data_IF_620151825453
#
_entry.id   IF_620151825453
#
_cell.length_a   1.000
_cell.length_b   1.000
_cell.length_c   1.000
_cell.angle_alpha   90.00
_cell.angle_beta   90.00
_cell.angle_gamma   90.00
#
_symmetry.space_group_name_H-M   'P 1'
#
loop_
_entity.id
_entity.type
_entity.pdbx_description
1 polymer ?
#
# COMPACT_ATOMS: atom_id res chain seq x y z
N UNK A 1 38.57 32.71 -64.85
CA UNK A 1 39.57 31.77 -64.97
C UNK A 1 39.21 30.20 -64.02
N UNK A 2 38.81 29.33 -64.38
CA UNK A 2 38.27 28.17 -64.32
C UNK A 2 38.67 27.70 -63.08
N UNK A 3 37.69 27.73 -61.89
CA UNK A 3 37.17 25.93 -61.09
C UNK A 3 38.44 25.24 -60.74
N UNK A 4 37.93 24.00 -59.85
CA UNK A 4 36.71 23.88 -58.17
C UNK A 4 37.64 23.29 -57.39
N UNK A 5 36.97 23.42 -56.60
CA UNK A 5 36.78 21.78 -55.02
C UNK A 5 37.37 22.42 -54.13
N UNK A 6 35.99 22.26 -53.31
CA UNK A 6 35.12 22.19 -51.97
C UNK A 6 34.71 20.54 -52.25
N UNK A 7 34.56 20.23 -51.52
CA UNK A 7 34.95 18.38 -50.43
C UNK A 7 36.02 17.79 -50.05
N UNK A 8 35.88 17.67 -48.84
CA UNK A 8 36.57 16.61 -48.13
C UNK A 8 37.92 16.77 -47.30
N UNK A 9 37.45 17.28 -45.90
CA UNK A 9 38.04 16.58 -44.82
C UNK A 9 37.02 16.97 -43.53
N UNK A 10 35.81 16.19 -43.47
CA UNK A 10 34.77 16.38 -42.49
C UNK A 10 34.95 14.78 -41.90
N UNK A 11 36.20 14.61 -41.46
CA UNK A 11 36.67 13.44 -40.95
C UNK A 11 37.58 13.77 -39.56
N UNK A 12 37.34 13.41 -38.16
CA UNK A 12 38.08 13.07 -36.90
C UNK A 12 37.73 14.11 -35.60
N UNK A 13 36.20 14.44 -36.04
CA UNK A 13 36.01 14.14 -34.13
C UNK A 13 34.30 13.66 -33.83
N UNK A 14 34.48 13.09 -34.53
CA UNK A 14 33.29 11.77 -33.82
C UNK A 14 34.01 10.68 -33.28
N UNK A 15 33.93 10.98 -31.82
CA UNK A 15 33.56 9.63 -30.68
C UNK A 15 34.34 9.99 -29.58
N UNK A 16 33.28 10.27 -28.46
CA UNK A 16 33.69 10.92 -27.00
C UNK A 16 32.91 11.50 -26.56
N UNK A 17 31.88 11.96 -25.91
CA UNK A 17 30.96 11.23 -25.37
C UNK A 17 29.73 10.90 -25.39
N UNK A 18 29.09 9.98 -25.63
CA UNK A 18 27.67 9.71 -25.80
C UNK A 18 27.17 10.52 -24.82
N UNK A 19 25.93 11.10 -24.69
CA UNK A 19 24.68 10.68 -23.94
C UNK A 19 24.72 10.09 -22.41
N UNK A 20 24.42 11.22 -21.20
CA UNK A 20 24.22 10.93 -20.53
C UNK A 20 22.25 12.01 -20.26
N UNK A 21 21.56 11.77 -21.34
CA UNK A 21 20.33 12.12 -20.83
C UNK A 21 20.02 10.80 -19.85
N UNK A 22 19.83 10.63 -19.04
CA UNK A 22 18.97 9.78 -17.60
C UNK A 22 17.16 9.69 -18.64
N UNK A 23 17.46 8.66 -20.07
CA UNK A 23 16.78 7.99 -20.26
C UNK A 23 16.19 6.74 -19.51
N UNK A 24 15.39 7.50 -18.62
CA UNK A 24 14.82 6.47 -17.50
C UNK A 24 14.75 4.97 -18.20
N UNK A 25 14.61 3.84 -18.20
CA UNK A 25 14.28 2.96 -19.09
C UNK A 25 12.84 2.91 -19.23
N UNK A 26 11.96 2.63 -20.13
CA UNK A 26 10.38 2.84 -20.44
C UNK A 26 9.98 1.86 -19.04
N UNK A 27 9.37 2.36 -18.23
CA UNK A 27 8.57 1.27 -17.36
C UNK A 27 7.00 0.69 -17.75
N UNK A 28 7.49 -0.54 -18.35
CA UNK A 28 6.85 -1.71 -19.13
C UNK A 28 5.47 -2.05 -18.17
N UNK A 29 5.07 -1.06 -17.01
CA UNK A 29 3.99 -0.88 -15.86
C UNK A 29 4.20 0.52 -15.83
N UNK A 30 2.75 1.23 -15.42
CA UNK A 30 2.31 1.92 -14.60
C UNK A 30 2.66 2.12 -13.13
N UNK A 31 3.52 1.55 -12.61
CA UNK A 31 3.95 0.97 -11.53
C UNK A 31 5.36 1.34 -11.41
N UNK A 32 6.17 1.88 -10.32
CA UNK A 32 7.29 1.75 -9.62
C UNK A 32 7.17 0.71 -9.08
N UNK A 33 9.01 -0.19 -9.63
CA UNK A 33 9.25 -1.31 -8.51
C UNK A 33 10.12 -1.49 -7.81
N UNK A 34 10.79 -2.21 -6.64
CA UNK A 34 11.87 -2.02 -6.14
C UNK A 34 13.09 -2.11 -6.55
N UNK A 35 14.47 -0.91 -6.38
CA UNK A 35 15.14 -1.24 -6.99
C UNK A 35 15.37 -0.07 -8.51
N UNK A 36 14.28 0.10 -8.76
CA UNK A 36 14.01 1.52 -10.14
C UNK A 36 14.24 2.73 -9.40
N UNK A 37 15.23 3.60 -10.63
CA UNK A 37 15.06 5.49 -10.31
C UNK A 37 14.06 5.79 -9.72
N UNK A 38 12.64 5.44 -9.97
CA UNK A 38 11.65 6.30 -9.15
C UNK A 38 11.14 5.89 -8.00
N UNK A 39 11.78 4.92 -7.25
CA UNK A 39 11.34 4.57 -5.39
C UNK A 39 12.31 6.13 -5.20
N UNK A 40 11.49 6.11 -4.01
CA UNK A 40 11.94 7.15 -3.03
C UNK A 40 12.63 6.78 -2.06
N UNK A 41 13.24 8.02 -1.93
CA UNK A 41 14.50 8.23 -1.80
C UNK A 41 15.15 7.80 -0.10
N UNK A 42 16.14 7.94 0.95
CA UNK A 42 16.27 7.47 1.64
C UNK A 42 15.56 8.45 2.94
N UNK A 43 15.58 10.19 2.38
CA UNK A 43 15.06 11.34 3.16
C UNK A 43 13.31 10.96 2.96
N UNK A 44 13.16 10.49 1.68
CA UNK A 44 11.45 10.79 1.54
C UNK A 44 10.61 9.75 2.09
N UNK A 45 11.31 8.26 2.24
CA UNK A 45 11.23 7.52 3.20
C UNK A 45 10.83 8.26 4.73
N UNK A 46 11.89 8.57 5.07
CA UNK A 46 12.09 8.77 6.66
C UNK A 46 11.01 9.70 6.85
N UNK A 47 10.86 11.05 6.04
CA UNK A 47 9.68 11.81 5.86
C UNK A 47 8.42 11.50 5.89
N UNK A 48 8.21 10.63 5.09
CA UNK A 48 6.83 9.73 5.25
C UNK A 48 6.77 8.94 6.19
N UNK A 49 7.53 7.97 7.07
CA UNK A 49 7.56 7.50 7.91
C UNK A 49 7.11 8.74 9.35
N UNK A 50 7.60 9.71 9.73
CA UNK A 50 7.63 10.49 10.49
C UNK A 50 5.72 11.22 10.18
N UNK A 51 5.67 11.50 9.07
CA UNK A 51 4.32 12.14 8.96
C UNK A 51 2.71 11.31 9.57
N UNK A 52 2.83 9.88 9.62
CA UNK A 52 2.23 8.69 10.18
C UNK A 52 2.16 8.91 11.48
N UNK A 53 0.99 8.66 12.02
CA UNK A 53 0.91 8.44 13.40
C UNK A 53 1.57 6.72 13.72
N UNK A 54 1.20 6.36 12.64
CA UNK A 54 1.23 4.30 12.45
C UNK A 54 2.78 4.22 12.38
N UNK A 55 3.17 3.11 12.25
CA UNK A 55 4.63 2.79 12.18
C UNK A 55 4.58 2.28 10.32
N UNK A 56 6.01 2.14 9.60
CA UNK A 56 6.16 1.92 8.69
C UNK A 56 7.43 1.08 8.81
N UNK A 57 7.34 -0.66 8.39
CA UNK A 57 8.43 -1.28 8.05
C UNK A 57 8.95 -1.55 6.75
N UNK A 58 10.32 -1.50 6.63
CA UNK A 58 10.91 -1.60 5.63
C UNK A 58 11.49 -3.20 5.45
N UNK A 59 11.76 -3.53 4.46
CA UNK A 59 12.87 -5.15 4.68
C UNK A 59 14.31 -5.21 5.18
N UNK A 60 14.86 -3.80 5.07
CA UNK A 60 15.63 -3.77 5.90
C UNK A 60 16.06 -3.76 7.45
N UNK A 61 14.49 -3.68 8.19
CA UNK A 61 14.32 -3.55 9.24
C UNK A 61 13.76 -4.91 10.09
N UNK A 62 15.17 -5.09 11.44
CA UNK A 62 14.53 -6.58 11.38
C UNK A 62 13.40 -7.18 11.87
N UNK A 63 12.23 -6.23 11.96
CA UNK A 63 11.02 -6.66 12.90
C UNK A 63 10.08 -6.68 11.42
N UNK A 64 10.74 -7.01 10.20
CA UNK A 64 10.27 -7.11 9.25
C UNK A 64 9.70 -8.61 8.84
N UNK A 65 10.81 -9.38 9.13
CA UNK A 65 11.13 -10.85 9.12
C UNK A 65 9.97 -11.32 9.52
N UNK A 66 8.75 -11.85 9.01
CA UNK A 66 7.06 -12.23 9.68
C UNK A 66 6.14 -11.76 9.79
N UNK A 67 6.32 -10.28 9.36
CA UNK A 67 5.11 -9.45 9.29
C UNK A 67 3.87 -9.65 7.89
N UNK A 68 5.28 -10.10 6.99
CA UNK A 68 5.01 -10.70 5.12
C UNK A 68 4.21 -12.03 5.62
N UNK A 69 4.43 -12.89 6.58
CA UNK A 69 3.82 -13.98 6.48
C UNK A 69 2.01 -14.08 6.62
N UNK A 70 1.37 -14.44 5.44
CA UNK A 70 0.24 -14.62 5.23
C UNK A 70 -0.37 -15.74 5.70
N UNK A 71 -1.82 -16.12 6.19
CA UNK A 71 -2.28 -17.48 6.66
C UNK A 71 -2.13 -18.66 5.93
N UNK A 72 -1.94 -18.50 4.42
CA UNK A 72 -0.94 -19.86 4.07
C UNK A 72 0.31 -19.47 3.64
N UNK A 73 1.58 -20.18 4.00
CA UNK A 73 2.52 -19.54 3.81
C UNK A 73 2.73 -20.14 2.38
N UNK A 74 2.07 -20.69 1.56
CA UNK A 74 2.24 -20.88 -0.06
C UNK A 74 2.41 -19.73 -0.70
N UNK A 75 1.26 -18.45 0.17
CA UNK A 75 1.17 -17.64 -0.37
C UNK A 75 2.15 -16.08 -0.06
N UNK A 76 2.93 -16.59 0.58
CA UNK A 76 4.08 -15.39 1.10
C UNK A 76 4.58 -14.68 0.05
N UNK A 77 4.37 -13.58 -0.06
CA UNK A 77 5.10 -12.10 -0.89
C UNK A 77 5.93 -11.21 -0.02
N UNK A 78 6.51 -10.70 -1.05
CA UNK A 78 7.61 -9.38 0.35
C UNK A 78 7.32 -8.21 -0.57
N UNK A 79 6.47 -7.02 0.38
CA UNK A 79 6.61 -5.96 0.21
C UNK A 79 7.11 -5.13 0.18
N UNK A 80 7.24 -3.94 -0.71
CA UNK A 80 8.42 -3.34 -0.59
C UNK A 80 8.66 -2.53 0.75
N UNK A 81 7.43 -1.99 1.26
CA UNK A 81 7.20 -1.51 2.97
C UNK A 81 5.97 -2.09 3.58
N UNK A 82 5.54 -2.13 4.65
CA UNK A 82 4.18 -2.35 5.77
C UNK A 82 3.62 -1.11 6.14
N UNK A 83 3.14 -0.83 6.05
CA UNK A 83 2.45 0.32 6.47
C UNK A 83 1.39 -0.16 7.83
N UNK A 84 1.66 -0.15 9.08
CA UNK A 84 0.84 -0.75 10.46
C UNK A 84 0.12 1.28 10.33
N UNK A 85 -1.30 1.31 9.90
CA UNK A 85 -2.21 2.37 9.86
C UNK A 85 -2.35 2.42 11.42
N UNK A 86 -2.44 3.35 11.99
CA UNK A 86 -3.40 3.74 13.20
C UNK A 86 -4.49 4.20 13.20
N UNK A 87 -5.02 5.34 12.38
CA UNK A 87 -6.37 6.08 11.80
C UNK A 87 -6.72 5.95 10.17
N UNK A 88 -7.37 6.77 10.28
CA UNK A 88 -8.05 7.35 8.65
C UNK A 88 -6.93 8.12 7.89
N UNK A 89 -6.60 8.97 8.76
CA UNK A 89 -5.10 10.22 8.11
C UNK A 89 -4.25 9.37 7.72
N UNK A 90 -3.63 8.19 8.50
CA UNK A 90 -2.29 7.39 7.83
C UNK A 90 -2.64 6.56 6.63
N UNK A 91 -4.27 5.98 6.50
CA UNK A 91 -4.64 5.70 5.38
C UNK A 91 -4.54 6.56 4.10
N UNK A 92 -4.93 7.59 4.22
CA UNK A 92 -4.73 8.66 3.20
C UNK A 92 -3.32 9.28 2.67
N UNK A 93 -2.43 9.57 3.70
CA UNK A 93 -1.26 9.84 3.79
C UNK A 93 -0.28 8.61 2.57
N UNK A 94 -0.83 7.15 3.45
CA UNK A 94 -0.49 6.40 2.44
C UNK A 94 -0.77 5.97 1.06
N UNK A 95 -1.83 6.50 0.69
CA UNK A 95 -2.50 6.10 -0.61
C UNK A 95 -1.96 7.39 -1.55
N UNK A 96 -1.78 8.46 -0.98
CA UNK A 96 -1.15 9.59 -1.57
C UNK A 96 0.32 9.33 -2.15
N UNK A 97 1.26 8.87 -0.60
CA UNK A 97 2.59 8.32 -0.99
C UNK A 97 2.74 7.20 -2.37
N UNK A 98 2.10 6.62 -2.39
CA UNK A 98 2.22 5.31 -3.33
C UNK A 98 1.85 6.37 -4.12
N UNK A 99 0.59 7.06 -4.56
CA UNK A 99 0.18 7.48 -5.83
C UNK A 99 1.88 8.71 -5.72
N UNK A 100 1.79 9.28 -5.69
CA UNK A 100 3.23 10.01 -5.73
C UNK A 100 4.57 9.37 -6.48
N UNK A 101 4.41 7.86 -5.43
CA UNK A 101 5.60 7.35 -6.25
C UNK A 101 5.63 6.09 -7.19
N UNK A 102 4.39 5.99 -7.64
CA UNK A 102 3.24 5.49 -8.64
C UNK A 102 3.58 3.64 -7.99
N UNK A 103 3.62 3.71 -6.77
CA UNK A 103 3.42 1.89 -6.20
C UNK A 103 2.45 1.33 -5.88
N UNK A 104 2.44 0.42 -6.32
CA UNK A 104 1.34 -0.81 -6.08
C UNK A 104 0.45 -1.12 -4.86
N UNK A 105 -0.30 -0.76 -4.48
CA UNK A 105 -1.02 -1.35 -3.13
C UNK A 105 -1.62 -2.72 -2.84
N UNK A 106 -1.10 -3.03 -1.68
CA UNK A 106 -1.81 -3.99 -1.33
C UNK A 106 -2.46 -3.76 0.02
N UNK A 107 -3.53 -4.64 0.41
CA UNK A 107 -4.05 -4.19 1.93
C UNK A 107 -4.64 -5.71 2.59
N UNK A 108 -3.74 -5.70 3.92
CA UNK A 108 -3.74 -6.14 4.56
C UNK A 108 -5.00 -5.87 5.72
N UNK A 109 -5.55 -6.70 6.51
CA UNK A 109 -6.80 -6.40 7.61
C UNK A 109 -6.23 -7.91 8.33
N UNK A 110 -7.37 -8.76 8.33
CA UNK A 110 -7.60 -10.01 9.57
C UNK A 110 -6.24 -10.87 8.97
N UNK A 111 -5.76 -10.98 7.76
CA UNK A 111 -4.96 -12.12 7.22
C UNK A 111 -5.44 -13.07 6.95
N UNK A 112 -7.04 -13.65 6.96
CA UNK A 112 -7.21 -14.74 6.45
C UNK A 112 -8.10 -15.23 4.91
N UNK A 113 -6.90 -14.34 4.32
CA UNK A 113 -6.75 -14.62 3.29
C UNK A 113 -6.50 -15.89 2.42
N UNK A 114 -6.87 -16.83 2.37
CA UNK A 114 -6.43 -17.88 1.71
C UNK A 114 -5.67 -18.08 0.45
N UNK A 115 -5.55 -17.51 -0.63
CA UNK A 115 -4.95 -17.13 -1.92
C UNK A 115 -4.24 -16.05 -2.07
N UNK A 116 -4.13 -15.57 -1.11
CA UNK A 116 -3.09 -14.12 -1.07
C UNK A 116 -2.87 -13.25 -2.07
N UNK A 117 -4.46 -12.47 -2.09
CA UNK A 117 -4.67 -11.11 -2.41
C UNK A 117 -4.26 -10.10 -1.59
N UNK A 118 -4.22 -10.51 -0.11
CA UNK A 118 -3.80 -9.50 0.72
C UNK A 118 -2.47 -8.86 0.84
N UNK A 119 -1.68 -9.68 -0.33
CA UNK A 119 0.05 -9.07 -0.14
C UNK A 119 0.56 -9.87 -1.16
N UNK A 120 1.76 -8.88 -2.05
CA UNK A 120 2.15 -9.00 -3.26
C UNK A 120 3.48 -8.43 -3.19
N UNK A 121 4.62 -8.92 -3.96
CA UNK A 121 5.77 -8.51 -4.14
C UNK A 121 5.75 -6.83 -4.52
N UNK A 122 6.72 -5.99 -4.02
CA UNK A 122 7.05 -4.83 -4.23
C UNK A 122 6.37 -3.93 -3.84
N UNK A 123 5.22 -4.05 -3.38
CA UNK A 123 3.60 -3.44 -3.42
C UNK A 123 4.05 -2.30 -1.69
N UNK A 124 3.71 -1.05 -1.67
CA UNK A 124 3.34 -0.61 -0.39
C UNK A 124 1.95 -1.19 0.20
N UNK A 125 2.48 -2.43 1.28
CA UNK A 125 0.99 -2.56 2.20
C UNK A 125 0.79 -1.94 3.18
N UNK A 126 -0.44 -2.02 2.81
CA UNK A 126 -1.82 -1.12 4.13
C UNK A 126 -2.03 -1.87 4.99
N UNK A 127 -1.82 -2.13 6.23
CA UNK A 127 -1.75 -3.21 6.85
C UNK A 127 -2.76 -2.45 8.13
N UNK A 128 -4.42 -2.74 8.06
CA UNK A 128 -5.03 -2.44 8.90
C UNK A 128 -5.56 -2.96 10.40
N UNK A 129 -5.13 -4.14 10.53
CA UNK A 129 -4.90 -5.11 11.64
C UNK A 129 -5.27 -4.05 13.01
N UNK A 130 -4.45 -3.02 13.08
CA UNK A 130 -4.52 -1.77 14.00
C UNK A 130 -5.78 -1.25 14.58
N UNK A 131 -6.83 -1.28 13.65
CA UNK A 131 -8.02 -0.12 13.43
C UNK A 131 -8.83 -1.33 14.44
N UNK A 132 -8.88 -1.18 15.35
CA UNK A 132 -9.72 -2.22 16.47
C UNK A 132 -10.90 -1.12 17.18
N UNK A 133 -11.43 0.20 16.53
CA UNK A 133 -12.67 0.74 17.10
C UNK A 133 -14.11 -0.11 17.08
N UNK A 134 -14.61 0.08 18.27
CA UNK A 134 -15.90 -0.08 17.90
C UNK A 134 -16.82 0.44 18.88
N UNK A 135 -18.11 0.72 18.22
CA UNK A 135 -18.94 1.67 18.95
C UNK A 135 -20.68 1.29 18.46
N UNK A 136 -20.99 1.36 20.12
CA UNK A 136 -22.23 0.77 20.01
C UNK A 136 -23.17 1.67 19.66
N UNK A 137 -24.34 1.52 19.05
CA UNK A 137 -25.30 2.51 19.27
C UNK A 137 -26.83 1.66 19.25
N UNK A 138 -27.26 2.02 21.00
CA UNK A 138 -28.15 0.96 21.36
C UNK A 138 -29.77 1.97 20.85
N UNK A 139 -30.04 2.94 20.37
CA UNK A 139 -30.87 3.36 20.44
C UNK A 139 -31.56 4.14 18.78
N UNK A 140 -30.26 3.05 17.63
CA UNK A 140 -30.71 3.55 16.71
C UNK A 140 -31.84 3.68 15.79
N UNK A 141 -32.48 4.48 15.21
CA UNK A 141 -33.97 4.79 14.08
C UNK A 141 -34.15 3.56 13.52
N UNK A 142 -32.70 3.06 12.90
CA UNK A 142 -32.80 2.32 11.69
C UNK A 142 -33.07 1.02 12.22
N UNK A 143 -32.55 0.21 13.25
CA UNK A 143 -33.14 -0.67 13.84
C UNK A 143 -33.05 -0.43 15.12
N UNK A 144 -34.52 -1.40 15.60
CA UNK A 144 -35.04 -1.17 17.48
C UNK A 144 -33.85 -2.16 18.16
N UNK A 145 -33.05 -2.83 18.36
CA UNK A 145 -31.95 -3.89 18.58
C UNK A 145 -30.72 -3.19 18.49
N UNK A 146 -30.49 -2.22 17.90
CA UNK A 146 -29.44 -1.54 17.77
C UNK A 146 -28.61 -1.55 17.09
N UNK A 147 -27.35 -0.79 16.42
CA UNK A 147 -26.16 -1.30 15.77
C UNK A 147 -24.98 -1.06 16.26
N UNK A 148 -24.09 -1.73 15.62
CA UNK A 148 -22.70 -2.01 15.78
C UNK A 148 -21.73 -1.29 14.73
N UNK A 149 -20.91 -0.23 15.17
CA UNK A 149 -20.07 -0.08 13.98
C UNK A 149 -18.70 -0.96 14.62
N UNK A 150 -17.98 -1.20 13.77
CA UNK A 150 -16.49 -1.77 14.33
C UNK A 150 -15.79 -1.41 12.76
N UNK A 151 -14.47 -1.23 13.20
CA UNK A 151 -13.03 -0.94 12.92
C UNK A 151 -12.43 -2.10 12.16
N UNK A 152 -11.94 -1.94 10.51
CA UNK A 152 -11.72 -2.97 9.80
C UNK A 152 -10.76 -4.07 9.85
N UNK A 153 -9.83 -3.60 11.02
CA UNK A 153 -8.82 -4.52 11.74
C UNK A 153 -9.78 -5.52 12.48
N UNK A 154 -10.84 -5.24 13.03
CA UNK A 154 -11.34 -5.92 14.43
C UNK A 154 -11.42 -7.31 13.63
N UNK A 155 -11.67 -8.55 14.92
CA UNK A 155 -11.73 -9.78 14.33
C UNK A 155 -13.33 -9.79 14.75
N UNK A 156 -13.87 -11.28 14.56
CA UNK A 156 -15.36 -11.36 14.71
C UNK A 156 -14.77 -11.79 16.50
N UNK A 157 -13.84 -12.68 17.14
CA UNK A 157 -13.76 -13.28 18.37
C UNK A 157 -13.98 -11.72 19.13
N UNK A 158 -13.47 -10.49 18.79
CA UNK A 158 -12.99 -9.36 19.62
C UNK A 158 -14.76 -8.20 19.67
N UNK A 159 -15.58 -8.73 18.21
CA UNK A 159 -17.17 -8.25 18.50
C UNK A 159 -18.02 -9.20 18.94
N UNK A 160 -17.66 -10.28 18.99
CA UNK A 160 -18.01 -11.02 19.85
C UNK A 160 -18.11 -11.21 21.19
N UNK A 161 -16.90 -10.98 21.80
CA UNK A 161 -16.60 -10.74 23.32
C UNK A 161 -17.37 -9.06 23.85
N UNK A 162 -17.36 -8.06 22.63
CA UNK A 162 -17.53 -6.96 23.39
C UNK A 162 -19.83 -6.97 23.25
N UNK A 163 -19.41 -7.64 22.27
CA UNK A 163 -21.45 -7.49 21.97
C UNK A 163 -22.26 -8.71 23.57
N UNK A 164 -21.46 -9.44 23.65
CA UNK A 164 -21.97 -10.52 24.80
C UNK A 164 -22.50 -9.88 25.85
N UNK A 165 -21.15 -8.30 26.27
CA UNK A 165 -21.48 -8.01 27.54
C UNK A 165 -23.02 -7.20 27.42
N UNK A 166 -23.59 -7.17 26.08
CA UNK A 166 -24.51 -6.17 26.65
C UNK A 166 -25.90 -7.06 25.58
N UNK A 167 -25.51 -7.78 25.55
CA UNK A 167 -26.59 -8.86 24.95
C UNK A 167 -26.56 -10.41 25.14
N UNK A 168 -27.98 -11.05 26.13
CA UNK A 168 -27.54 -12.55 25.58
C UNK A 168 -27.97 -13.29 24.73
N UNK A 169 -28.45 -12.51 23.58
CA UNK A 169 -28.93 -13.19 22.30
C UNK A 169 -28.50 -12.64 21.03
N UNK A 170 -27.41 -12.77 20.41
CA UNK A 170 -26.86 -12.41 19.19
C UNK A 170 -26.97 -12.84 17.67
N UNK A 171 -27.95 -11.78 17.25
CA UNK A 171 -27.69 -11.75 16.00
C UNK A 171 -27.19 -10.91 15.43
N UNK A 172 -26.23 -10.61 14.81
CA UNK A 172 -25.17 -9.85 13.68
C UNK A 172 -25.35 -9.57 12.29
N UNK A 173 -26.63 -8.83 12.08
CA UNK A 173 -26.85 -8.79 10.78
C UNK A 173 -25.43 -7.57 9.89
N UNK A 174 -24.84 -8.43 9.05
CA UNK A 174 -23.47 -7.29 8.75
C UNK A 174 -24.18 -6.47 7.51
N UNK A 175 -24.13 -5.14 7.53
CA UNK A 175 -24.40 -4.23 6.56
C UNK A 175 -22.57 -3.70 6.15
N UNK A 176 -22.40 -3.97 4.82
CA UNK A 176 -20.90 -4.08 4.32
C UNK A 176 -19.90 -3.01 4.74
N UNK A 177 -18.67 -3.56 5.11
CA UNK A 177 -17.67 -2.88 4.77
C UNK A 177 -16.38 -3.95 4.10
N UNK A 178 -15.96 -4.21 3.40
CA UNK A 178 -14.98 -5.34 3.06
C UNK A 178 -13.62 -4.74 2.66
N UNK A 179 -12.47 -4.84 2.72
CA UNK A 179 -11.26 -4.62 1.95
C UNK A 179 -11.57 -4.29 0.83
N UNK A 180 -12.33 -4.58 -0.20
CA UNK A 180 -12.53 -4.47 -1.58
C UNK A 180 -12.87 -2.75 -1.87
N UNK A 181 -13.55 -2.25 -0.91
CA UNK A 181 -13.97 -0.89 -1.04
C UNK A 181 -12.55 -0.05 -1.41
N UNK A 182 -11.43 -0.15 -0.68
CA UNK A 182 -9.83 0.22 -0.45
C UNK A 182 -9.22 0.22 -1.56
N UNK A 183 -9.44 -1.15 -2.22
CA UNK A 183 -8.96 -1.40 -3.54
C UNK A 183 -9.66 -0.87 -4.27
N UNK A 184 -10.88 -0.54 -4.77
CA UNK A 184 -11.82 -0.19 -5.58
C UNK A 184 -11.50 1.46 -5.64
N UNK A 185 -11.36 2.25 -4.55
CA UNK A 185 -10.85 3.33 -4.21
C UNK A 185 -9.62 3.56 -4.78
N UNK A 186 -8.22 2.72 -4.52
CA UNK A 186 -6.69 2.36 -5.24
C UNK A 186 -6.80 2.39 -6.59
N UNK A 187 -8.15 1.59 -7.18
CA UNK A 187 -8.22 1.40 -8.81
C UNK A 187 -8.43 2.59 -9.67
N UNK A 188 -9.24 3.75 -8.87
CA UNK A 188 -9.72 5.10 -9.12
C UNK A 188 -9.00 5.97 -9.54
N UNK A 189 -7.12 5.83 -8.75
CA UNK A 189 -6.33 6.28 -8.54
C UNK A 189 -4.87 5.88 -9.65
#
# INVERSE_FOLDING_TARGET
>A
MFRPLEFLCAWHAVLMCIAATVSSPPCTGNHCLPGQPCMPSFPERLAFARDLQGQVVYPSDPEYRGLNIVYNPRTTAYPYAIVFVKNVDDVIKSVNFANRYKLQISVKSSGQDYIGRSTKDGTLQINLSRLQGIAFNLTSGRNEAGEVTVQTGTTWRRVFNEVQVIACVLIIVIRGMGPYLIKDIAKRF
#
